data_IF_739361698101
#
_entry.id   IF_739361698101
#
_cell.length_a   1.000
_cell.length_b   1.000
_cell.length_c   1.000
_cell.angle_alpha   90.00
_cell.angle_beta   90.00
_cell.angle_gamma   90.00
#
_symmetry.space_group_name_H-M   'P 1'
#
loop_
_entity.id
_entity.type
_entity.pdbx_description
1 polymer ?
#
# COMPACT_ATOMS: atom_id res chain seq x y z
N UNK A 1 -17.68 3.04 -19.90
CA UNK A 1 -16.42 2.62 -20.03
C UNK A 1 -16.15 1.29 -18.71
N UNK A 2 -16.63 2.00 -17.51
CA UNK A 2 -16.41 0.83 -16.58
C UNK A 2 -17.38 0.01 -16.16
N UNK A 3 -18.99 0.75 -16.55
CA UNK A 3 -20.11 0.07 -16.21
C UNK A 3 -20.19 -1.24 -17.13
N UNK A 4 -19.72 -1.63 -18.49
CA UNK A 4 -19.78 -2.84 -19.18
C UNK A 4 -18.68 -3.57 -18.99
N UNK A 5 -17.76 -3.36 -17.79
CA UNK A 5 -16.48 -4.38 -17.48
C UNK A 5 -17.23 -5.46 -16.55
N UNK A 6 -17.23 -6.84 -17.22
CA UNK A 6 -17.65 -7.82 -16.21
C UNK A 6 -17.17 -8.10 -15.02
N UNK A 7 -15.35 -7.85 -14.91
CA UNK A 7 -14.57 -8.14 -13.82
C UNK A 7 -14.86 -6.97 -12.92
N UNK A 8 -14.91 -5.90 -13.30
CA UNK A 8 -15.76 -4.74 -11.88
C UNK A 8 -16.95 -5.49 -11.04
N UNK A 9 -17.52 -6.34 -11.54
CA UNK A 9 -18.63 -6.59 -10.45
C UNK A 9 -19.69 -5.88 -10.37
N UNK A 10 -19.45 -4.68 -10.96
CA UNK A 10 -20.66 -3.64 -10.60
C UNK A 10 -22.34 -4.12 -10.63
N UNK A 11 -23.09 -3.77 -9.66
CA UNK A 11 -24.21 -4.59 -9.31
C UNK A 11 -25.20 -3.00 -9.79
N UNK A 12 -26.67 -3.67 -10.19
CA UNK A 12 -27.57 -2.26 -10.27
C UNK A 12 -28.28 -2.19 -9.21
N UNK A 13 -28.07 -2.87 -7.86
CA UNK A 13 -28.85 -2.81 -7.00
C UNK A 13 -27.79 -3.08 -5.56
N UNK A 14 -28.29 -2.40 -4.89
CA UNK A 14 -27.59 -2.18 -3.44
C UNK A 14 -27.13 -3.48 -2.54
N UNK A 15 -25.41 -3.69 -2.21
CA UNK A 15 -24.75 -2.79 -2.71
C UNK A 15 -23.71 -2.84 -3.81
N UNK A 16 -23.33 -1.78 -4.71
CA UNK A 16 -23.14 -1.25 -5.88
C UNK A 16 -22.04 -2.52 -6.42
N UNK A 17 -21.31 -1.86 -5.45
CA UNK A 17 -19.74 -2.40 -5.63
C UNK A 17 -19.47 -3.88 -4.98
N UNK A 18 -18.85 -5.03 -4.96
CA UNK A 18 -18.58 -5.85 -4.05
C UNK A 18 -17.14 -4.97 -3.07
N UNK A 19 -17.81 -5.83 -1.67
CA UNK A 19 -17.00 -5.51 -0.69
C UNK A 19 -15.69 -4.78 -0.54
N UNK A 20 -14.87 -5.81 -1.64
CA UNK A 20 -13.07 -5.41 -1.23
C UNK A 20 -12.94 -4.17 -1.73
N UNK A 21 -13.80 -3.16 -2.44
CA UNK A 21 -13.59 -1.90 -2.98
C UNK A 21 -13.91 -1.05 -1.37
N UNK A 22 -14.44 -0.98 -0.77
CA UNK A 22 -15.14 -0.62 0.40
C UNK A 22 -14.07 -0.82 1.30
N UNK A 23 -13.57 -2.17 1.42
CA UNK A 23 -11.70 -1.96 2.31
C UNK A 23 -10.93 -1.47 1.85
N UNK A 24 -10.71 -1.84 0.48
CA UNK A 24 -9.18 -1.01 -0.24
C UNK A 24 -9.78 0.67 0.35
N UNK A 25 -10.89 1.08 0.15
CA UNK A 25 -11.19 3.23 0.43
C UNK A 25 -10.93 2.84 2.33
N UNK A 26 -11.53 1.87 2.60
CA UNK A 26 -11.13 2.63 4.17
C UNK A 26 -9.50 2.35 4.50
N UNK A 27 -8.91 1.44 4.18
CA UNK A 27 -7.57 0.43 5.20
C UNK A 27 -6.70 1.75 4.03
N UNK A 28 -6.96 1.62 2.54
CA UNK A 28 -6.09 3.00 1.67
C UNK A 28 -6.13 4.31 2.36
N UNK A 29 -7.46 4.70 2.92
CA UNK A 29 -7.59 6.00 3.58
C UNK A 29 -6.98 6.02 4.83
N UNK A 30 -7.05 4.94 5.68
CA UNK A 30 -5.62 4.74 6.80
C UNK A 30 -4.71 4.87 7.02
N UNK A 31 -4.33 4.03 5.55
CA UNK A 31 -2.87 4.05 5.12
C UNK A 31 -2.26 5.81 4.70
N UNK A 32 -3.50 6.27 3.88
CA UNK A 32 -2.82 7.73 3.84
C UNK A 32 -2.62 8.68 4.41
N UNK A 33 -3.28 8.73 5.36
CA UNK A 33 -3.56 9.19 6.61
C UNK A 33 -2.65 8.45 7.71
N UNK A 34 -1.85 7.81 7.65
CA UNK A 34 -0.62 7.25 8.56
C UNK A 34 0.76 8.02 7.89
N UNK A 35 0.70 7.87 7.03
CA UNK A 35 2.23 8.51 5.63
C UNK A 35 2.01 9.64 5.70
N UNK A 36 0.81 10.56 5.45
CA UNK A 36 0.93 12.48 6.32
C UNK A 36 1.34 12.80 7.58
N UNK A 37 0.66 11.78 8.19
CA UNK A 37 0.80 12.03 9.91
C UNK A 37 2.81 11.74 10.24
N UNK A 38 2.99 10.50 9.62
CA UNK A 38 4.27 10.39 9.38
C UNK A 38 5.40 11.27 8.96
N UNK A 39 4.92 11.47 7.71
CA UNK A 39 5.58 12.89 6.63
C UNK A 39 5.85 14.37 7.76
N UNK A 40 4.46 14.45 8.43
CA UNK A 40 4.51 15.74 8.94
C UNK A 40 5.19 15.60 10.03
N UNK A 41 5.32 14.32 10.67
CA UNK A 41 6.15 14.28 12.37
C UNK A 41 7.40 14.27 12.04
N UNK A 42 8.08 14.25 10.60
CA UNK A 42 9.32 13.82 10.00
C UNK A 42 9.97 15.26 9.95
N UNK A 43 9.03 16.20 9.05
CA UNK A 43 9.44 17.64 8.86
C UNK A 43 9.31 18.30 9.78
N UNK A 44 9.00 18.22 11.64
CA UNK A 44 9.13 19.15 12.07
C UNK A 44 10.41 19.38 12.79
N UNK A 45 11.05 20.83 12.60
CA UNK A 45 12.15 21.05 12.44
C UNK A 45 12.94 20.44 14.46
N UNK A 46 11.94 20.70 15.24
CA UNK A 46 12.25 20.11 16.53
C UNK A 46 12.65 18.57 16.67
N UNK A 47 11.86 17.48 15.95
CA UNK A 47 11.53 16.23 16.12
C UNK A 47 12.81 15.08 15.69
N UNK A 48 13.49 15.85 14.43
CA UNK A 48 15.38 15.40 14.25
C UNK A 48 15.34 15.43 12.61
N UNK A 49 16.70 15.48 12.49
CA UNK A 49 17.42 15.62 11.17
C UNK A 49 17.45 14.19 10.58
N UNK A 50 16.55 13.69 9.86
CA UNK A 50 16.15 12.45 9.63
C UNK A 50 17.59 12.81 8.40
N UNK A 51 18.55 10.94 8.96
CA UNK A 51 19.83 11.07 7.75
C UNK A 51 19.35 10.99 6.47
N UNK A 52 20.54 11.60 5.39
CA UNK A 52 20.41 11.28 4.03
C UNK A 52 19.86 9.67 3.19
N UNK A 53 20.55 8.82 4.10
CA UNK A 53 20.68 6.94 3.66
C UNK A 53 19.04 6.89 4.48
N UNK A 54 18.12 7.26 5.15
CA UNK A 54 17.00 6.93 5.73
C UNK A 54 16.00 7.57 4.53
N UNK A 55 16.43 8.73 4.38
CA UNK A 55 15.04 9.16 3.37
C UNK A 55 15.14 8.71 2.30
N UNK A 56 16.61 8.67 1.66
CA UNK A 56 16.60 7.75 0.29
C UNK A 56 15.91 6.53 0.25
N UNK A 57 15.90 5.43 1.55
CA UNK A 57 15.31 4.09 1.57
C UNK A 57 14.37 4.40 1.81
N UNK A 58 13.61 5.32 2.61
CA UNK A 58 12.14 5.99 2.78
C UNK A 58 11.41 5.97 1.06
N UNK A 59 12.24 6.89 0.27
CA UNK A 59 11.60 7.07 -0.78
C UNK A 59 11.96 5.82 -1.88
N UNK A 60 12.48 4.99 -1.93
CA UNK A 60 12.56 3.69 -2.50
C UNK A 60 11.78 2.78 -2.32
N UNK A 61 11.28 2.40 -0.96
CA UNK A 61 10.51 1.62 -0.40
C UNK A 61 8.95 2.09 -1.31
N UNK A 62 8.75 3.69 -0.94
CA UNK A 62 7.61 4.46 -1.15
C UNK A 62 7.50 4.61 -3.25
N UNK A 63 8.51 4.89 -3.99
CA UNK A 63 8.89 5.05 -5.21
C UNK A 63 8.79 3.81 -5.80
N UNK A 64 9.84 3.04 -5.85
CA UNK A 64 9.93 1.02 -6.06
C UNK A 64 8.86 0.37 -5.56
N UNK A 65 8.78 0.63 -4.63
CA UNK A 65 7.44 -0.40 -3.93
C UNK A 65 6.04 -0.34 -4.55
N UNK A 66 5.57 0.69 -3.91
CA UNK A 66 4.15 1.12 -3.95
C UNK A 66 3.81 1.76 -5.37
N UNK A 67 4.20 2.67 -6.28
CA UNK A 67 3.98 2.45 -7.67
C UNK A 67 3.66 1.35 -8.26
N UNK A 68 4.99 1.03 -8.50
CA UNK A 68 4.98 -0.31 -9.04
C UNK A 68 3.76 -1.06 -9.00
N UNK A 69 3.66 -1.29 -7.34
CA UNK A 69 2.68 -2.74 -7.46
C UNK A 69 1.29 -2.44 -7.69
N UNK A 70 0.58 -0.45 -7.11
CA UNK A 70 -0.14 -0.28 -7.91
C UNK A 70 -0.12 -0.21 -9.32
N UNK A 71 0.58 -0.27 -10.13
CA UNK A 71 0.41 -0.23 -11.32
C UNK A 71 0.31 -1.23 -12.14
N UNK A 72 1.00 -2.60 -11.29
CA UNK A 72 0.91 -3.97 -12.04
C UNK A 72 -0.63 -4.63 -11.26
N UNK A 73 -1.25 -4.35 -9.80
CA UNK A 73 -2.51 -4.70 -9.85
C UNK A 73 -3.78 -3.96 -10.44
N UNK A 74 -3.35 -2.63 -10.71
CA UNK A 74 -4.68 -2.11 -11.97
C UNK A 74 -4.37 -2.69 -12.92
N UNK A 75 -3.27 -2.80 -13.33
CA UNK A 75 -3.24 -3.97 -15.16
C UNK A 75 -4.09 -5.04 -14.91
N UNK A 76 -3.45 -5.70 -14.08
CA UNK A 76 -4.04 -6.87 -13.55
C UNK A 76 -5.46 -6.95 -13.14
N UNK A 77 -6.16 -6.13 -12.35
CA UNK A 77 -7.93 -6.08 -12.20
C UNK A 77 -8.49 -5.93 -14.00
N UNK A 78 -7.56 -5.17 -14.50
CA UNK A 78 -8.13 -4.87 -16.21
C UNK A 78 -7.96 -5.79 -17.02
N UNK A 79 -6.65 -6.51 -16.79
CA UNK A 79 -6.64 -7.45 -17.92
C UNK A 79 -8.05 -8.65 -18.03
N UNK A 80 -7.62 -9.65 -19.34
CA UNK A 80 -8.54 -10.48 -19.21
C UNK A 80 -8.07 -11.80 -18.90
N UNK A 81 -6.88 -11.55 -18.74
CA UNK A 81 -5.68 -12.54 -18.50
C UNK A 81 -4.62 -12.49 -17.07
N UNK A 82 -5.62 -11.97 -15.88
CA UNK A 82 -4.66 -11.57 -14.78
C UNK A 82 -3.72 -12.48 -13.72
N UNK A 83 -3.72 -13.73 -14.08
CA UNK A 83 -2.72 -14.85 -13.93
C UNK A 83 -1.28 -14.34 -14.35
N UNK A 84 -1.50 -13.85 -15.27
CA UNK A 84 0.53 -13.48 -15.92
C UNK A 84 0.79 -11.84 -15.40
N UNK A 85 0.10 -11.46 -14.54
CA UNK A 85 0.76 -10.36 -13.41
C UNK A 85 0.90 -10.96 -12.29
N UNK A 86 0.64 -12.30 -11.39
CA UNK A 86 0.72 -12.78 -10.74
C UNK A 86 2.21 -12.96 -9.83
N UNK A 87 3.16 -13.41 -10.89
CA UNK A 87 4.81 -13.19 -10.85
C UNK A 87 5.41 -12.22 -10.40
N UNK A 88 5.06 -11.16 -11.75
CA UNK A 88 5.98 -9.70 -11.56
C UNK A 88 5.26 -8.95 -9.98
N UNK A 89 3.53 -8.98 -9.36
CA UNK A 89 3.12 -8.77 -8.42
C UNK A 89 3.90 -8.77 -6.96
N UNK A 90 3.91 -10.59 -7.19
CA UNK A 90 5.18 -11.45 -6.46
C UNK A 90 6.55 -10.28 -6.10
N UNK A 91 7.15 -10.52 -6.90
CA UNK A 91 8.56 -10.15 -7.14
C UNK A 91 8.75 -8.46 -6.33
N UNK A 92 7.69 -7.57 -7.11
CA UNK A 92 7.65 -6.51 -6.54
C UNK A 92 7.09 -5.96 -4.77
N UNK A 93 6.51 -7.24 -4.31
CA UNK A 93 5.50 -7.25 -2.79
C UNK A 93 6.74 -8.02 -2.28
N UNK A 94 7.77 -9.03 -2.62
CA UNK A 94 9.07 -9.02 -1.71
C UNK A 94 9.71 -8.23 -1.40
N UNK A 95 10.21 -7.64 -3.11
CA UNK A 95 11.21 -6.12 -2.60
C UNK A 95 10.64 -5.19 -1.83
N UNK A 96 8.69 -4.55 -1.62
CA UNK A 96 8.54 -3.67 -0.63
C UNK A 96 8.58 -3.97 0.27
N UNK A 97 8.16 -5.28 0.82
CA UNK A 97 8.15 -5.88 2.03
C UNK A 97 9.83 -6.04 2.93
N UNK A 98 11.10 -6.27 2.24
CA UNK A 98 12.40 -6.16 2.11
C UNK A 98 12.65 -5.17 2.60
N UNK A 99 12.21 -3.94 1.51
CA UNK A 99 12.10 -2.35 2.26
C UNK A 99 11.97 -1.90 3.35
N UNK A 100 10.95 -1.83 3.53
CA UNK A 100 9.74 -1.66 4.57
C UNK A 100 10.59 -2.47 5.91
N UNK A 101 11.04 -3.78 5.84
CA UNK A 101 11.85 -4.54 6.98
C UNK A 101 13.11 -3.84 7.41
N UNK A 102 13.69 -3.61 6.23
CA UNK A 102 14.89 -2.59 6.28
C UNK A 102 14.99 -1.23 7.13
N UNK A 103 13.81 -1.00 6.77
CA UNK A 103 13.52 0.48 6.82
C UNK A 103 13.24 0.72 8.36
N UNK A 104 12.36 -0.49 8.93
CA UNK A 104 12.33 -0.53 10.54
C UNK A 104 13.45 -1.23 11.66
N UNK A 105 13.74 -2.03 10.70
CA UNK A 105 15.01 -2.54 11.39
C UNK A 105 16.30 -1.79 11.39
N UNK A 106 16.58 -1.05 10.51
CA UNK A 106 17.79 -0.62 10.65
C UNK A 106 17.91 0.85 11.22
N UNK A 107 16.80 1.46 11.20
CA UNK A 107 16.59 3.07 11.33
C UNK A 107 15.68 3.24 12.63
N UNK A 108 14.92 2.46 12.41
CA UNK A 108 13.43 2.98 13.46
C UNK A 108 13.72 2.07 14.63
N UNK A 109 13.97 0.59 14.95
CA UNK A 109 14.39 -0.21 15.95
C UNK A 109 14.90 0.23 17.20
N UNK A 110 15.19 1.45 16.82
CA UNK A 110 16.19 2.49 18.36
C UNK A 110 15.63 3.46 18.42
N UNK A 111 15.29 4.00 17.44
CA UNK A 111 14.87 5.82 17.34
C UNK A 111 13.01 5.88 17.86
N UNK A 112 12.24 5.09 17.31
CA UNK A 112 10.89 5.26 17.09
C UNK A 112 10.18 5.13 18.34
N UNK A 113 9.71 6.08 18.60
CA UNK A 113 8.81 6.49 19.39
C UNK A 113 7.42 6.38 19.40
N UNK A 114 6.30 5.85 20.08
CA UNK A 114 5.17 5.37 20.32
C UNK A 114 4.17 6.05 19.23
N UNK A 115 4.21 6.71 19.02
CA UNK A 115 4.15 7.93 17.83
C UNK A 115 4.15 7.79 16.61
N UNK A 116 5.10 7.33 16.26
CA UNK A 116 5.84 6.58 14.70
C UNK A 116 5.96 5.40 15.12
N UNK A 117 5.61 4.58 15.42
CA UNK A 117 5.06 3.29 15.59
C UNK A 117 3.47 3.14 15.29
N UNK A 118 3.20 3.99 15.84
CA UNK A 118 1.43 4.20 15.57
C UNK A 118 0.99 4.56 13.84
N UNK A 119 1.49 5.04 13.64
CA UNK A 119 2.00 5.69 12.08
C UNK A 119 2.25 5.17 11.08
N UNK A 120 3.56 4.04 11.45
CA UNK A 120 3.92 2.96 10.49
C UNK A 120 2.89 1.63 11.26
N UNK A 121 2.13 1.60 11.66
CA UNK A 121 1.34 0.41 11.88
C UNK A 121 0.12 0.89 10.85
N UNK A 122 -0.54 2.08 11.02
CA UNK A 122 -1.49 2.40 9.86
C UNK A 122 -1.04 2.61 8.97
N UNK A 123 0.10 2.69 8.64
CA UNK A 123 0.68 2.71 7.00
C UNK A 123 0.77 1.29 6.38
N UNK A 124 1.71 0.26 6.86
CA UNK A 124 1.86 -0.77 6.67
C UNK A 124 0.66 -1.99 6.60
N UNK A 125 -0.17 -1.58 7.71
CA UNK A 125 -1.22 -2.39 7.94
C UNK A 125 -2.15 -2.27 7.51
N UNK A 126 -2.66 -0.58 7.27
CA UNK A 126 -3.83 -0.32 6.54
C UNK A 126 -3.16 -0.67 4.81
N UNK A 127 -1.95 -0.49 4.04
CA UNK A 127 -1.73 -1.04 2.83
C UNK A 127 -1.92 -2.50 2.88
N UNK A 128 -1.22 -3.39 3.99
CA UNK A 128 -1.69 -5.12 3.89
C UNK A 128 -2.86 -5.23 3.90
N UNK A 129 -3.64 -4.92 4.64
CA UNK A 129 -5.34 -4.97 3.83
C UNK A 129 -5.98 -4.15 3.09
N UNK A 130 -5.50 -3.23 2.31
CA UNK A 130 -6.11 -3.15 1.42
C UNK A 130 -5.38 -3.56 0.00
N UNK A 131 -4.48 -4.18 0.32
CA UNK A 131 -4.06 -5.02 -0.97
C UNK A 131 -4.52 -6.17 -0.56
N UNK A 132 -4.14 -6.79 0.21
CA UNK A 132 -5.51 -8.36 0.40
C UNK A 132 -6.77 -8.47 -0.40
N UNK A 133 -7.19 -7.22 0.54
CA UNK A 133 -8.74 -7.01 -0.07
C UNK A 133 -8.73 -7.14 -2.07
N UNK A 134 -7.97 -6.08 -2.44
CA UNK A 134 -7.63 -5.81 -4.12
C UNK A 134 -7.13 -7.19 -4.63
N UNK A 135 -6.29 -8.15 -3.78
CA UNK A 135 -5.96 -9.29 -4.34
C UNK A 135 -6.75 -10.06 -4.80
N UNK A 136 -7.58 -10.25 -3.42
CA UNK A 136 -8.75 -11.46 -3.03
C UNK A 136 -9.54 -10.91 -4.36
N UNK A 137 -9.97 -9.91 -4.80
CA UNK A 137 -10.72 -9.32 -5.44
C UNK A 137 -10.35 -10.07 -7.19
N UNK A 138 -9.32 -9.11 -7.39
CA UNK A 138 -8.38 -10.13 -8.75
C UNK A 138 -8.59 -11.44 -8.65
N UNK A 139 -8.63 -11.91 -7.65
CA UNK A 139 -7.47 -13.86 -7.69
C UNK A 139 -8.58 -14.95 -7.04
N UNK A 140 -9.68 -14.31 -6.40
CA UNK A 140 -10.02 -15.50 -5.41
C UNK A 140 -11.73 -15.43 -5.09
N UNK A 141 -12.23 -14.35 -6.74
CA UNK A 141 -13.78 -14.75 -6.84
C UNK A 141 -14.21 -16.08 -7.62
#
# INVERSE_FOLDING_TARGET
MFKTNIHLGIRQVFPFLPWQFWAIAIFGSVATCGGILDWRYHRNPLNLKIPKKERDAEAAALGLGGIPMFILMWVSMMSNSPKVYLIPILIVLIYTVVAICYDEFVFHIKRCGKQESTFHRMLVGGNGIAWLAWFHFIYCQ
#
